data_IF_669140971067
#
_entry.id   IF_669140971067
#
_cell.length_a   1.000
_cell.length_b   1.000
_cell.length_c   1.000
_cell.angle_alpha   90.00
_cell.angle_beta   90.00
_cell.angle_gamma   90.00
#
_symmetry.space_group_name_H-M   'P 1'
#
loop_
_entity.id
_entity.type
_entity.pdbx_description
1 polymer ?
#
# COMPACT_ATOMS: atom_id res chain seq x y z
N UNK A 1 -12.91 -2.80 11.89
CA UNK A 1 -13.22 -1.38 11.85
C UNK A 1 -13.19 -0.38 10.81
N UNK A 2 -13.47 0.70 11.18
CA UNK A 2 -12.94 1.68 9.83
C UNK A 2 -11.67 2.24 9.89
N UNK A 3 -10.84 2.60 9.07
CA UNK A 3 -9.60 3.03 8.97
C UNK A 3 -9.80 4.73 9.38
N UNK A 4 -8.36 5.37 9.97
CA UNK A 4 -8.62 6.64 9.65
C UNK A 4 -8.95 7.38 8.67
N UNK A 5 -8.53 6.84 7.28
CA UNK A 5 -9.19 7.38 6.10
C UNK A 5 -10.44 7.57 5.83
N UNK A 6 -10.93 6.33 6.02
CA UNK A 6 -12.77 5.97 6.29
C UNK A 6 -13.46 7.15 7.11
N UNK A 7 -12.82 7.33 8.35
CA UNK A 7 -13.37 8.46 9.08
C UNK A 7 -12.95 9.67 8.61
N UNK A 8 -11.80 10.08 7.91
CA UNK A 8 -11.70 11.57 7.23
C UNK A 8 -12.94 11.01 6.28
N UNK A 9 -13.17 10.75 5.10
CA UNK A 9 -14.69 10.19 4.26
C UNK A 9 -15.75 10.50 4.91
N UNK A 10 -16.05 10.03 6.10
CA UNK A 10 -16.81 9.89 6.91
C UNK A 10 -17.47 11.39 7.43
N UNK A 11 -16.10 12.23 7.32
CA UNK A 11 -16.67 13.68 7.80
C UNK A 11 -17.20 14.37 6.95
N UNK A 12 -16.08 14.38 5.78
CA UNK A 12 -16.63 15.15 4.84
C UNK A 12 -15.56 14.22 3.46
N UNK A 13 -16.03 14.79 1.66
CA UNK A 13 -15.07 13.92 0.97
C UNK A 13 -14.00 14.88 0.75
N UNK A 14 -13.99 16.38 0.97
CA UNK A 14 -12.99 17.21 0.80
C UNK A 14 -11.57 17.22 1.86
N UNK A 15 -12.22 16.65 3.16
CA UNK A 15 -11.52 16.06 4.42
C UNK A 15 -10.54 15.30 3.83
N UNK A 16 -11.16 13.84 3.43
CA UNK A 16 -10.71 12.74 2.86
C UNK A 16 -10.06 13.25 1.87
N UNK A 17 -9.88 13.35 0.77
CA UNK A 17 -9.55 13.84 -0.34
C UNK A 17 -8.08 14.81 -0.03
N UNK A 18 -8.13 15.74 0.83
CA UNK A 18 -6.67 16.31 1.41
C UNK A 18 -6.19 15.74 2.35
N UNK A 19 -6.62 14.89 2.99
CA UNK A 19 -6.34 14.32 4.23
C UNK A 19 -4.06 13.68 3.81
N UNK A 20 -3.42 14.04 5.08
CA UNK A 20 -1.78 14.20 4.30
C UNK A 20 -1.53 13.32 5.77
N UNK A 21 -1.81 13.25 7.07
CA UNK A 21 -1.76 12.61 8.40
C UNK A 21 -3.02 12.50 9.11
N UNK A 22 -2.59 11.45 10.06
CA UNK A 22 -3.56 11.86 11.17
C UNK A 22 -2.89 11.61 12.67
N UNK A 23 -3.78 11.81 13.59
CA UNK A 23 -3.08 11.75 14.97
C UNK A 23 -4.92 11.45 15.55
N UNK A 24 -4.01 10.31 16.21
CA UNK A 24 -5.20 9.38 17.14
C UNK A 24 -4.71 9.24 18.51
N UNK A 25 -5.31 10.13 19.70
CA UNK A 25 -5.25 10.40 20.84
C UNK A 25 -3.93 11.29 20.97
N UNK A 26 -3.77 12.31 20.02
CA UNK A 26 -2.46 12.85 19.95
C UNK A 26 -1.75 12.48 19.39
N UNK A 27 -1.37 11.36 18.83
CA UNK A 27 -0.23 10.42 18.34
C UNK A 27 -0.36 10.03 17.00
N UNK A 28 0.81 10.78 16.30
CA UNK A 28 1.16 10.77 14.71
C UNK A 28 0.72 9.00 14.42
N UNK A 29 -0.18 9.00 13.71
CA UNK A 29 -0.54 7.28 13.46
C UNK A 29 -1.26 6.88 11.82
N UNK A 30 -0.86 6.03 11.38
CA UNK A 30 -0.66 5.32 9.80
C UNK A 30 -2.02 5.75 9.23
N UNK A 31 -2.31 6.15 8.26
CA UNK A 31 -3.74 6.26 7.82
C UNK A 31 -4.50 4.83 7.48
N UNK A 32 -3.91 3.84 7.75
CA UNK A 32 -4.41 2.23 6.96
C UNK A 32 -4.52 1.91 8.78
N UNK A 33 -4.50 2.58 9.74
CA UNK A 33 -4.60 2.21 11.42
C UNK A 33 -6.31 1.91 11.80
N UNK A 34 -6.73 1.07 11.56
CA UNK A 34 -7.98 0.54 12.17
C UNK A 34 -8.20 1.65 13.78
N UNK A 35 -9.64 1.96 13.95
CA UNK A 35 -9.90 2.75 14.72
C UNK A 35 -10.93 1.87 15.43
N UNK A 36 -10.82 2.51 16.95
CA UNK A 36 -11.02 1.97 18.13
C UNK A 36 -12.49 2.97 18.46
N UNK A 37 -13.41 2.66 19.69
CA UNK A 37 -14.46 3.31 20.13
C UNK A 37 -14.10 4.02 20.98
N UNK A 38 -14.37 5.35 20.84
CA UNK A 38 -14.06 6.23 21.97
C UNK A 38 -12.53 6.76 21.60
N UNK A 39 -12.19 7.29 20.59
CA UNK A 39 -10.90 7.39 20.19
C UNK A 39 -10.99 8.69 19.75
N UNK A 40 -9.98 9.87 19.81
CA UNK A 40 -10.24 11.02 19.32
C UNK A 40 -8.93 11.37 18.28
N UNK A 41 -9.74 11.49 17.04
CA UNK A 41 -9.21 11.42 15.68
C UNK A 41 -9.01 13.02 14.91
N UNK A 42 -7.56 13.62 14.87
CA UNK A 42 -7.57 14.89 13.86
C UNK A 42 -6.93 14.10 12.70
N UNK A 43 -7.43 14.78 11.78
CA UNK A 43 -7.30 14.45 10.55
C UNK A 43 -6.46 16.05 10.24
N UNK A 44 -4.99 15.68 9.10
CA UNK A 44 -4.35 16.75 9.06
C UNK A 44 -4.59 16.97 7.47
N UNK A 45 -4.68 18.12 7.15
CA UNK A 45 -5.23 18.45 5.54
C UNK A 45 -4.20 19.44 5.21
N UNK A 46 -3.84 19.07 3.50
CA UNK A 46 -2.80 19.92 3.09
C UNK A 46 -3.65 20.32 1.75
N UNK A 47 -3.51 21.85 1.38
CA UNK A 47 -3.98 22.06 0.31
C UNK A 47 -3.04 21.76 -0.76
N UNK A 48 -3.60 21.34 -1.73
CA UNK A 48 -3.10 20.87 -3.52
C UNK A 48 -3.02 19.02 -2.95
N UNK A 49 -2.97 18.64 -1.72
CA UNK A 49 -3.14 16.95 -1.71
C UNK A 49 -4.46 16.20 -2.23
N UNK A 50 -4.37 15.20 -2.53
CA UNK A 50 -4.71 14.10 -3.61
C UNK A 50 -5.04 12.74 -2.69
N UNK A 51 -5.81 12.39 -3.28
CA UNK A 51 -6.11 10.98 -2.90
C UNK A 51 -4.59 9.77 -3.08
N UNK A 52 -4.15 8.95 -2.46
CA UNK A 52 -3.59 8.06 -2.85
C UNK A 52 -3.90 7.20 -2.91
N UNK A 53 -3.78 6.74 -4.47
CA UNK A 53 -4.37 5.15 -5.61
C UNK A 53 -4.45 3.95 -4.32
N UNK A 54 -3.33 3.66 -3.45
CA UNK A 54 -2.94 2.57 -2.68
C UNK A 54 -4.21 2.73 -1.55
N UNK A 55 -4.74 3.84 -1.31
CA UNK A 55 -5.93 3.66 -0.06
C UNK A 55 -7.19 2.84 -0.16
N UNK A 56 -7.29 2.65 -1.62
CA UNK A 56 -8.54 1.74 -1.94
C UNK A 56 -8.40 0.26 -2.17
N UNK A 57 -7.11 -0.43 -1.45
CA UNK A 57 -6.87 -1.61 -0.85
C UNK A 57 -7.05 -1.94 0.28
N UNK A 58 -7.16 -0.74 1.19
CA UNK A 58 -7.41 -0.86 2.52
C UNK A 58 -8.50 -0.02 3.38
N UNK A 59 -9.28 0.70 2.69
CA UNK A 59 -10.09 1.18 3.25
C UNK A 59 -11.44 -0.04 2.99
N UNK A 60 -12.13 0.69 4.51
CA UNK A 60 -13.34 -0.23 4.70
C UNK A 60 -14.81 0.13 4.24
N UNK A 61 -14.72 0.98 4.01
CA UNK A 61 -16.42 2.09 4.31
C UNK A 61 -17.20 1.52 2.21
N UNK A 62 -17.96 1.81 2.15
CA UNK A 62 -18.33 1.98 0.91
C UNK A 62 -18.10 3.68 0.31
N UNK A 63 -18.63 4.38 1.02
CA UNK A 63 -18.18 5.72 1.34
C UNK A 63 -16.76 6.07 0.87
N UNK A 64 -15.94 5.64 1.43
CA UNK A 64 -14.45 5.61 1.17
C UNK A 64 -13.84 5.51 -0.10
N UNK A 65 -14.34 3.94 -0.48
CA UNK A 65 -14.12 3.51 -1.80
C UNK A 65 -14.60 4.33 -2.88
N UNK A 66 -15.38 4.43 -2.60
CA UNK A 66 -16.56 4.95 -4.05
C UNK A 66 -15.71 7.05 -4.23
N UNK A 67 -16.04 7.43 -3.22
CA UNK A 67 -15.11 8.73 -3.58
C UNK A 67 -13.89 8.66 -3.71
N UNK A 68 -12.73 8.09 -3.08
CA UNK A 68 -11.73 7.72 -4.00
C UNK A 68 -11.55 7.45 -5.15
N UNK A 69 -12.05 6.09 -5.64
CA UNK A 69 -12.31 5.85 -7.26
C UNK A 69 -12.72 6.75 -7.89
N UNK A 70 -14.02 7.41 -7.62
CA UNK A 70 -14.70 8.82 -8.34
C UNK A 70 -13.24 9.70 -8.44
N UNK A 71 -13.09 10.17 -7.69
CA UNK A 71 -11.55 11.35 -7.54
C UNK A 71 -10.32 10.34 -8.50
N UNK A 72 -10.39 9.44 -8.36
CA UNK A 72 -9.13 8.88 -9.41
C UNK A 72 -9.90 8.72 -10.96
N UNK A 73 -10.93 8.08 -11.39
CA UNK A 73 -11.40 8.01 -12.64
C UNK A 73 -12.12 9.48 -13.20
N UNK A 74 -11.58 10.71 -12.57
CA UNK A 74 -11.41 11.93 -12.89
C UNK A 74 -9.97 12.45 -13.51
N UNK A 75 -8.82 11.88 -13.15
CA UNK A 75 -7.35 12.19 -13.49
C UNK A 75 -8.03 11.93 -15.33
N UNK A 76 -6.53 12.74 -15.66
CA UNK A 76 -6.51 12.70 -17.61
C UNK A 76 -5.57 11.70 -17.38
N UNK A 77 -5.72 10.88 -18.70
CA UNK A 77 -5.37 9.56 -19.27
C UNK A 77 -3.80 9.56 -18.71
N UNK A 78 -2.83 11.32 -18.90
CA UNK A 78 -1.80 11.10 -19.14
C UNK A 78 -1.13 11.32 -17.56
N UNK A 79 -2.03 12.09 -16.55
CA UNK A 79 -1.93 12.14 -15.42
C UNK A 79 -1.94 10.94 -14.42
N UNK A 80 -2.70 10.13 -14.76
CA UNK A 80 -3.06 8.41 -14.45
C UNK A 80 -1.81 7.71 -14.74
N UNK A 81 -1.30 7.85 -15.96
CA UNK A 81 0.18 7.16 -16.54
C UNK A 81 1.10 7.32 -15.56
N UNK A 82 1.76 8.83 -15.86
CA UNK A 82 2.61 9.42 -15.03
C UNK A 82 2.41 9.17 -12.80
N UNK A 83 1.03 9.14 -12.88
CA UNK A 83 0.89 8.38 -11.45
C UNK A 83 1.20 7.00 -11.16
N UNK A 84 0.81 6.15 -12.27
CA UNK A 84 0.96 5.30 -12.68
C UNK A 84 2.81 4.65 -12.13
N UNK A 85 3.41 5.61 -13.57
CA UNK A 85 5.36 4.90 -13.08
C UNK A 85 5.64 5.39 -11.89
N UNK A 86 5.14 6.79 -11.48
CA UNK A 86 5.99 6.68 -10.06
C UNK A 86 5.72 5.89 -9.11
N UNK A 87 4.58 5.12 -8.67
CA UNK A 87 4.23 4.32 -8.11
C UNK A 87 4.34 2.93 -8.07
N UNK A 88 4.62 2.59 -9.88
CA UNK A 88 5.75 1.05 -9.64
C UNK A 88 7.05 1.45 -9.40
N UNK A 89 7.62 2.39 -9.69
CA UNK A 89 9.04 2.82 -9.56
C UNK A 89 9.32 2.77 -8.07
N UNK A 90 8.23 3.19 -7.44
CA UNK A 90 8.46 3.40 -5.70
C UNK A 90 8.70 1.88 -5.35
N UNK A 91 7.58 1.37 -5.64
CA UNK A 91 7.43 -0.21 -5.23
C UNK A 91 8.56 -1.43 -5.07
N UNK A 92 9.03 -0.74 -6.94
CA UNK A 92 10.40 -1.37 -7.06
C UNK A 92 11.51 -1.06 -6.63
N UNK A 93 11.44 0.04 -6.19
CA UNK A 93 12.96 0.67 -5.42
C UNK A 93 12.88 -0.08 -3.78
N UNK A 94 11.58 -0.31 -3.00
CA UNK A 94 11.24 -0.88 -1.84
C UNK A 94 12.09 -2.61 -1.76
N UNK A 95 12.26 -2.87 -3.37
CA UNK A 95 12.51 -4.36 -3.86
C UNK A 95 14.36 -3.69 -4.07
N UNK A 96 14.97 -2.55 -3.80
CA UNK A 96 15.89 -2.46 -4.66
C UNK A 96 16.05 -2.86 -5.88
N UNK A 97 15.28 -2.51 -6.65
CA UNK A 97 15.48 -2.52 -8.14
C UNK A 97 15.02 -1.25 -8.99
N UNK A 98 15.56 -1.04 -9.73
CA UNK A 98 15.06 0.25 -10.81
C UNK A 98 14.31 -0.65 -11.72
N UNK A 99 13.34 0.53 -12.55
CA UNK A 99 12.42 -0.16 -13.77
C UNK A 99 13.68 -0.49 -15.10
N UNK A 100 14.57 0.55 -14.71
CA UNK A 100 15.66 0.24 -16.28
C UNK A 100 16.49 -0.83 -16.17
N UNK A 101 16.58 -1.94 -14.51
CA UNK A 101 16.94 -3.01 -14.23
C UNK A 101 16.13 -3.99 -14.50
N UNK A 102 14.50 -4.36 -15.13
CA UNK A 102 13.83 -5.03 -15.39
C UNK A 102 13.94 -5.31 -16.91
N UNK A 103 14.01 -6.56 -16.81
CA UNK A 103 14.30 -7.15 -18.10
C UNK A 103 12.65 -6.89 -18.73
N UNK A 104 12.86 -6.77 -20.10
CA UNK A 104 12.08 -6.43 -21.50
C UNK A 104 11.16 -7.71 -21.58
N UNK A 105 12.13 -8.50 -21.22
CA UNK A 105 10.71 -10.19 -21.03
C UNK A 105 9.74 -10.34 -20.04
N UNK A 106 10.75 -10.04 -18.90
CA UNK A 106 9.46 -9.94 -17.53
C UNK A 106 8.49 -8.88 -17.74
N UNK A 107 8.13 -7.92 -18.62
CA UNK A 107 7.60 -7.21 -18.80
C UNK A 107 6.53 -7.02 -19.66
N UNK A 108 6.86 -8.53 -20.55
CA UNK A 108 5.69 -9.02 -21.56
C UNK A 108 4.89 -9.79 -21.12
N UNK A 109 5.76 -10.68 -20.45
CA UNK A 109 5.40 -11.70 -19.25
C UNK A 109 3.81 -11.48 -18.31
N UNK A 110 4.20 -10.35 -17.93
CA UNK A 110 3.43 -9.81 -17.03
C UNK A 110 2.40 -8.76 -17.44
N UNK A 111 2.36 -8.15 -19.04
CA UNK A 111 1.53 -7.76 -19.93
C UNK A 111 0.56 -8.94 -20.46
N UNK A 112 1.15 -10.06 -21.00
CA UNK A 112 0.47 -11.24 -21.43
C UNK A 112 -0.44 -11.52 -20.28
N UNK A 113 0.40 -12.60 -19.14
CA UNK A 113 -0.69 -12.36 -17.89
C UNK A 113 -2.03 -11.51 -17.19
N UNK A 114 -1.57 -10.34 -17.42
CA UNK A 114 -2.60 -9.37 -17.41
C UNK A 114 -3.75 -9.04 -18.51
N UNK A 115 -3.52 -9.17 -19.45
CA UNK A 115 -4.65 -9.32 -20.60
C UNK A 115 -3.76 -7.38 -21.03
N UNK A 116 -3.08 -6.85 -21.17
CA UNK A 116 -2.34 -5.35 -21.02
C UNK A 116 -1.94 -5.31 -22.84
N UNK A 117 -2.04 -4.36 -23.67
CA UNK A 117 -1.40 -4.41 -24.75
C UNK A 117 0.16 -3.58 -24.53
N UNK A 118 -0.06 -2.67 -24.01
CA UNK A 118 1.47 -2.06 -23.75
C UNK A 118 1.41 -1.35 -21.86
N UNK A 119 2.59 -1.06 -21.92
CA UNK A 119 2.86 -0.46 -20.12
C UNK A 119 2.16 0.72 -19.64
N UNK A 120 1.74 1.27 -21.20
CA UNK A 120 0.93 2.83 -20.47
C UNK A 120 -0.31 2.18 -19.73
N UNK A 121 -1.13 1.23 -20.41
CA UNK A 121 -2.37 0.36 -19.84
C UNK A 121 -2.07 -0.05 -18.44
N UNK A 122 -1.04 -0.44 -18.06
CA UNK A 122 -0.34 -0.59 -16.72
C UNK A 122 0.10 0.57 -15.92
N UNK A 123 0.68 1.15 -16.59
CA UNK A 123 0.92 2.46 -15.73
C UNK A 123 -0.60 3.28 -14.98
N UNK A 124 -1.82 3.32 -16.35
CA UNK A 124 -3.04 3.66 -16.11
C UNK A 124 -3.48 2.91 -15.03
N UNK A 125 -3.62 1.83 -15.14
CA UNK A 125 -4.43 0.44 -14.54
C UNK A 125 -3.91 0.73 -13.19
N UNK A 126 -2.66 0.97 -12.49
CA UNK A 126 -2.37 1.52 -11.34
C UNK A 126 -2.30 2.74 -10.81
N UNK A 127 -2.13 3.89 -11.75
CA UNK A 127 -2.95 5.35 -11.09
C UNK A 127 -4.47 5.27 -11.23
N UNK A 128 -5.28 4.52 -11.65
CA UNK A 128 -6.62 4.57 -11.11
C UNK A 128 -6.83 3.39 -10.04
N UNK A 129 -5.84 3.33 -9.30
CA UNK A 129 -6.22 2.37 -8.21
C UNK A 129 -6.95 0.66 -8.48
N UNK A 130 -7.31 0.65 -9.73
CA UNK A 130 -7.42 -0.60 -10.33
C UNK A 130 -6.04 -1.70 -10.09
N UNK A 131 -5.04 -1.67 -10.54
CA UNK A 131 -4.08 -2.44 -9.66
C UNK A 131 -3.11 -2.07 -9.08
N UNK A 132 -2.52 -2.92 -7.63
CA UNK A 132 -1.51 -2.60 -6.44
C UNK A 132 -0.17 -2.20 -7.23
N UNK A 133 0.22 -1.57 -6.95
CA UNK A 133 1.72 -1.08 -8.17
C UNK A 133 2.82 -2.09 -7.34
N UNK A 134 2.69 -2.81 -5.50
CA UNK A 134 3.10 -3.57 -5.09
C UNK A 134 3.36 -4.82 -5.60
N UNK A 135 2.16 -5.74 -5.83
CA UNK A 135 1.47 -6.30 -6.51
C UNK A 135 2.56 -7.02 -7.61
N UNK A 136 2.72 -5.88 -8.75
CA UNK A 136 2.81 -5.72 -10.02
C UNK A 136 4.43 -6.01 -9.57
N UNK A 137 5.12 -4.75 -9.49
CA UNK A 137 6.40 -4.92 -8.77
C UNK A 137 7.18 -6.23 -8.46
N UNK A 138 6.41 -7.03 -7.36
CA UNK A 138 6.27 -8.72 -7.46
C UNK A 138 6.65 -9.56 -7.94
N UNK A 139 5.73 -9.35 -9.33
CA UNK A 139 5.63 -10.22 -10.69
C UNK A 139 6.85 -10.01 -11.50
N UNK A 140 7.43 -8.68 -11.95
CA UNK A 140 8.30 -8.25 -12.49
C UNK A 140 9.46 -8.96 -11.65
N UNK A 141 9.82 -9.04 -10.61
CA UNK A 141 10.92 -9.74 -10.03
C UNK A 141 11.01 -11.01 -10.44
N UNK A 142 12.43 -11.33 -11.15
CA UNK A 142 12.87 -12.60 -11.25
C UNK A 142 12.80 -13.45 -10.11
N UNK A 143 12.20 -14.62 -10.18
CA UNK A 143 12.03 -15.56 -9.36
C UNK A 143 12.73 -15.98 -8.01
N UNK A 144 14.36 -15.56 -8.63
CA UNK A 144 15.64 -15.76 -7.60
C UNK A 144 15.78 -14.64 -6.40
N UNK A 145 14.32 -13.37 -6.42
CA UNK A 145 14.91 -12.21 -5.68
C UNK A 145 13.37 -12.60 -4.83
N UNK A 146 13.81 -13.57 -3.47
CA UNK A 146 12.89 -13.89 -2.46
C UNK A 146 12.79 -12.28 -2.02
N UNK A 147 11.53 -11.67 -1.91
CA UNK A 147 11.34 -10.56 -1.16
C UNK A 147 11.93 -10.49 -0.14
N UNK A 148 12.79 -9.65 0.33
CA UNK A 148 13.45 -9.96 1.90
C UNK A 148 12.83 -10.25 2.87
N UNK A 149 12.90 -11.47 3.12
CA UNK A 149 12.26 -12.17 4.54
C UNK A 149 12.67 -11.29 5.35
N UNK A 150 12.31 -10.63 6.16
CA UNK A 150 12.72 -10.12 7.63
C UNK A 150 13.13 -11.74 8.40
N UNK A 151 14.73 -11.36 7.94
CA UNK A 151 15.22 -12.38 9.03
C UNK A 151 14.78 -12.15 10.20
N UNK A 152 13.65 -13.29 10.19
CA UNK A 152 12.92 -13.41 11.74
C UNK A 152 13.73 -12.98 12.73
N UNK A 153 14.58 -12.78 13.31
CA UNK A 153 15.25 -12.55 14.54
C UNK A 153 14.61 -13.19 15.63
N UNK A 154 14.88 -14.61 16.23
CA UNK A 154 14.21 -14.96 16.86
C UNK A 154 14.36 -13.80 18.04
N UNK A 155 12.72 -14.07 18.51
CA UNK A 155 12.18 -13.29 19.51
C UNK A 155 12.67 -13.84 21.18
N UNK A 156 13.54 -12.39 21.18
CA UNK A 156 14.48 -12.18 22.53
C UNK A 156 13.29 -11.87 23.71
N UNK A 157 13.42 -13.27 24.43
CA UNK A 157 12.02 -12.84 25.40
C UNK A 157 13.39 -11.88 26.18
N UNK A 158 12.84 -10.99 26.91
CA UNK A 158 13.74 -9.98 28.09
C UNK A 158 13.24 -10.95 29.04
N UNK A 159 14.54 -11.74 30.32
CA UNK A 159 14.71 -12.14 31.16
C UNK A 159 15.12 -13.71 31.21
N UNK A 160 15.73 -14.25 30.08
CA UNK A 160 16.11 -15.71 29.42
C UNK A 160 17.73 -15.47 28.58
N UNK A 161 18.19 -14.86 29.33
CA UNK A 161 19.80 -14.88 29.29
C UNK A 161 20.51 -16.31 29.74
N UNK A 162 20.73 -17.32 28.83
CA UNK A 162 21.29 -17.94 29.18
C UNK A 162 20.48 -19.40 29.12
N UNK A 163 19.42 -19.36 28.78
CA UNK A 163 18.05 -20.28 28.78
C UNK A 163 18.29 -21.15 27.28
N UNK A 164 18.72 -22.53 27.25
CA UNK A 164 18.20 -23.13 26.15
C UNK A 164 16.05 -23.57 25.90
N UNK A 165 15.68 -22.14 24.83
CA UNK A 165 14.40 -22.58 24.97
C UNK A 165 13.81 -23.24 23.57
N UNK A 166 13.32 -24.09 23.62
CA UNK A 166 12.84 -24.81 23.06
C UNK A 166 10.82 -24.16 22.36
N UNK A 167 10.69 -24.22 21.23
CA UNK A 167 9.05 -24.30 20.86
C UNK A 167 8.66 -25.46 20.69
N UNK A 168 7.20 -25.18 21.13
CA UNK A 168 6.32 -26.27 20.87
C UNK A 168 5.86 -26.58 19.77
N UNK A 169 6.03 -27.75 19.22
CA UNK A 169 5.02 -28.03 17.86
C UNK A 169 3.95 -27.85 17.29
N UNK A 170 3.25 -27.88 18.13
CA UNK A 170 1.55 -28.00 18.28
C UNK A 170 1.27 -26.72 17.98
N UNK A 171 1.51 -25.44 17.61
CA UNK A 171 1.00 -24.29 17.97
C UNK A 171 2.56 -23.59 16.86
N UNK A 172 2.67 -23.23 15.92
CA UNK A 172 3.85 -22.55 15.40
C UNK A 172 2.86 -20.93 15.29
N UNK A 173 4.26 -20.40 16.07
CA UNK A 173 3.82 -19.30 16.61
C UNK A 173 4.65 -18.10 15.03
N UNK A 174 3.83 -18.00 14.67
CA UNK A 174 3.73 -16.85 13.78
C UNK A 174 4.50 -15.33 14.22
N UNK A 175 5.91 -14.91 13.74
CA UNK A 175 6.09 -13.31 14.47
C UNK A 175 5.92 -12.77 13.60
N UNK A 176 4.87 -11.53 14.33
CA UNK A 176 4.51 -10.22 13.62
C UNK A 176 5.70 -9.40 13.62
#
# INVERSE_FOLDING_TARGET
GATVVDFAYAVHTDVGNRCVAAKVDRRLTPLRTVLRNGQTVEIITAKGAVPNPAWVGFVVTAKARSAIRHYLKGLRRSEAIALGQRLLAQALAESHLLLEDVAAEACAAVLGELGMHDMNELYEKIGLGERLAPLVARRLLPATAEPGASKHAPLAIAGTEGLLVSYARCCFPLPN
#
